data_IF_629873355153
#
_entry.id   IF_629873355153
#
_cell.length_a   1.000
_cell.length_b   1.000
_cell.length_c   1.000
_cell.angle_alpha   90.00
_cell.angle_beta   90.00
_cell.angle_gamma   90.00
#
_symmetry.space_group_name_H-M   'P 1'
#
loop_
_entity.id
_entity.type
_entity.pdbx_description
1 polymer ?
#
# COMPACT_ATOMS: atom_id res chain seq x y z
N UNK A 1 4.78 15.88 12.68
CA UNK A 1 4.46 16.03 11.93
C UNK A 1 3.85 15.35 11.13
N UNK A 2 2.63 15.78 10.47
CA UNK A 2 1.65 14.92 9.42
C UNK A 2 1.42 15.39 7.94
N UNK A 3 2.26 14.00 7.26
CA UNK A 3 2.30 14.72 5.60
C UNK A 3 0.76 14.68 4.75
N UNK A 4 0.11 15.67 4.37
CA UNK A 4 -1.10 15.31 3.92
C UNK A 4 -0.64 15.51 2.57
N UNK A 5 -2.10 15.07 1.79
CA UNK A 5 -2.04 15.73 0.34
C UNK A 5 -2.66 16.61 0.20
N UNK A 6 -1.56 17.49 -0.86
CA UNK A 6 -1.89 19.07 -1.07
C UNK A 6 -3.06 18.94 -1.90
N UNK A 7 -3.99 20.12 -1.34
CA UNK A 7 -5.37 20.52 -2.74
C UNK A 7 -5.50 21.61 -2.12
N UNK A 8 -6.37 22.57 -3.48
CA UNK A 8 -6.56 23.82 -3.13
C UNK A 8 -7.46 24.03 -1.70
N UNK A 9 -7.99 23.33 -1.29
CA UNK A 9 -8.95 23.45 -0.17
C UNK A 9 -8.30 23.14 0.81
N UNK A 10 -6.94 22.80 1.12
CA UNK A 10 -6.42 21.98 2.18
C UNK A 10 -6.47 22.91 3.50
N UNK A 11 -6.85 23.01 4.20
CA UNK A 11 -6.71 23.38 6.06
C UNK A 11 -5.69 22.76 7.03
N UNK A 12 -5.12 23.33 7.31
CA UNK A 12 -4.16 22.81 8.36
C UNK A 12 -4.87 22.60 9.90
N UNK A 13 -5.89 22.47 10.09
CA UNK A 13 -6.44 22.46 11.21
C UNK A 13 -7.79 21.50 11.16
N UNK A 14 -7.52 20.49 9.82
CA UNK A 14 -8.49 19.11 9.83
C UNK A 14 -7.62 18.65 9.40
N UNK A 15 -8.13 17.59 10.01
CA UNK A 15 -6.85 15.85 9.99
C UNK A 15 -7.72 15.85 8.72
N UNK A 16 -6.31 15.11 7.84
CA UNK A 16 -7.02 14.53 6.43
C UNK A 16 -7.61 12.74 6.74
N UNK A 17 -8.59 12.60 6.28
CA UNK A 17 -8.97 11.26 6.23
C UNK A 17 -7.92 9.82 5.32
N UNK A 18 -7.32 10.86 4.67
CA UNK A 18 -6.36 10.10 3.56
C UNK A 18 -4.92 9.63 4.88
N UNK A 19 -3.91 8.79 4.70
CA UNK A 19 -3.17 8.19 5.14
C UNK A 19 -2.10 7.17 4.33
N UNK A 20 -0.81 7.80 4.26
CA UNK A 20 -0.34 7.31 4.00
C UNK A 20 0.45 5.72 4.86
N UNK A 21 0.39 4.57 4.54
CA UNK A 21 0.59 3.36 5.50
C UNK A 21 1.10 2.23 4.30
N UNK A 22 2.13 1.42 5.43
CA UNK A 22 2.63 0.40 4.38
C UNK A 22 2.43 -1.20 4.34
N UNK A 23 1.92 -1.61 3.78
CA UNK A 23 1.31 -2.75 3.68
C UNK A 23 2.60 -3.56 3.32
N UNK A 24 2.08 -4.61 4.20
CA UNK A 24 2.99 -6.19 4.36
C UNK A 24 2.35 -7.14 3.23
N UNK A 25 2.76 -7.83 2.41
CA UNK A 25 2.17 -9.15 2.19
C UNK A 25 3.19 -10.55 2.32
N UNK A 26 2.46 -11.18 3.39
CA UNK A 26 3.77 -12.45 3.79
C UNK A 26 3.44 -13.18 2.71
N UNK A 27 4.46 -14.49 2.54
CA UNK A 27 3.90 -15.47 1.81
C UNK A 27 4.01 -15.51 0.28
N UNK A 28 3.84 -14.20 0.03
CA UNK A 28 4.05 -14.22 -1.46
C UNK A 28 4.90 -14.74 -2.38
N UNK A 29 4.51 -15.76 -3.53
CA UNK A 29 5.83 -16.42 -4.06
C UNK A 29 7.07 -15.33 -4.88
N UNK A 30 8.04 -15.62 -4.68
CA UNK A 30 8.84 -14.50 -5.71
C UNK A 30 8.93 -13.85 -6.63
N UNK A 31 8.14 -14.70 -7.45
CA UNK A 31 8.10 -14.22 -9.12
C UNK A 31 6.54 -12.89 -8.89
N UNK A 32 5.64 -12.83 -8.03
CA UNK A 32 4.85 -11.95 -7.72
C UNK A 32 5.55 -10.39 -7.16
N UNK A 33 6.68 -10.47 -7.30
CA UNK A 33 7.45 -9.87 -6.57
C UNK A 33 7.62 -8.42 -7.31
N UNK A 34 6.95 -7.97 -7.99
CA UNK A 34 6.91 -7.45 -9.29
C UNK A 34 5.85 -6.03 -9.21
N UNK A 35 6.57 -5.16 -9.49
CA UNK A 35 4.94 -3.84 -9.61
C UNK A 35 4.03 -4.12 -10.19
N UNK A 36 3.66 -4.72 -11.43
CA UNK A 36 2.33 -5.00 -11.57
C UNK A 36 1.16 -5.56 -10.85
N UNK A 37 1.94 -7.13 -9.99
CA UNK A 37 1.42 -7.73 -9.55
C UNK A 37 1.01 -7.06 -8.03
N UNK A 38 2.36 -6.47 -7.78
CA UNK A 38 2.04 -5.83 -6.11
C UNK A 38 1.08 -4.68 -6.10
N UNK A 39 1.11 -3.89 -6.91
CA UNK A 39 0.24 -2.50 -7.19
C UNK A 39 -1.33 -3.41 -7.87
N UNK A 40 -2.06 -4.41 -8.03
CA UNK A 40 -2.94 -5.04 -8.50
C UNK A 40 -3.25 -5.66 -7.17
N UNK A 41 -2.22 -6.07 -6.25
CA UNK A 41 -3.02 -6.35 -5.15
C UNK A 41 -3.01 -5.34 -3.85
N UNK A 42 -2.56 -4.41 -3.91
CA UNK A 42 -2.20 -2.73 -3.35
C UNK A 42 -3.28 -2.59 -3.42
N UNK A 43 -4.06 -2.15 -4.42
CA UNK A 43 -5.10 -1.67 -5.20
C UNK A 43 -6.31 -2.11 -4.55
N UNK A 44 -6.15 -3.25 -3.76
CA UNK A 44 -7.78 -3.41 -3.49
C UNK A 44 -7.35 -3.27 -1.37
N UNK A 45 -6.67 -2.67 -1.23
CA UNK A 45 -6.68 -2.04 0.01
C UNK A 45 -6.11 -0.60 -0.27
N UNK A 46 -6.08 0.24 -0.99
CA UNK A 46 -5.94 1.55 -1.39
C UNK A 46 -5.13 2.05 -2.40
N UNK A 47 -4.76 3.38 -2.96
CA UNK A 47 -3.74 3.91 -3.90
C UNK A 47 -2.69 3.37 -3.96
N UNK A 48 -2.11 2.40 -4.62
CA UNK A 48 -0.70 2.50 -4.63
C UNK A 48 0.43 3.13 -5.01
N UNK A 49 0.71 3.49 -4.45
CA UNK A 49 1.81 4.77 -4.64
C UNK A 49 3.43 4.21 -5.14
N UNK A 50 3.99 3.42 -3.90
CA UNK A 50 5.33 3.20 -3.94
C UNK A 50 5.85 1.31 -3.51
N UNK A 51 6.85 0.59 -4.18
CA UNK A 51 7.47 0.10 -3.31
C UNK A 51 8.61 -0.15 -2.26
N UNK A 52 8.92 -0.58 -1.23
CA UNK A 52 10.13 -0.40 -0.82
C UNK A 52 11.09 -1.01 -1.22
N UNK A 53 12.40 -0.13 -1.15
CA UNK A 53 13.46 -0.80 -1.72
C UNK A 53 14.35 -1.90 -1.80
N UNK A 54 13.88 -2.32 -0.72
CA UNK A 54 13.88 -4.18 0.13
C UNK A 54 13.23 -4.85 -0.48
N UNK A 55 12.05 -4.88 -1.17
CA UNK A 55 10.68 -5.38 -1.88
C UNK A 55 11.67 -5.62 -3.84
N UNK A 56 11.89 -3.84 -3.83
CA UNK A 56 12.45 -3.80 -5.55
C UNK A 56 13.74 -4.45 -5.37
N UNK A 57 14.53 -4.28 -4.95
CA UNK A 57 16.06 -5.06 -4.81
C UNK A 57 16.05 -6.53 -4.56
N UNK A 58 14.94 -7.03 -3.51
CA UNK A 58 14.87 -8.59 -3.19
C UNK A 58 15.19 -8.71 -2.26
N UNK A 59 16.19 -8.17 -1.69
CA UNK A 59 16.87 -7.90 -0.09
C UNK A 59 16.25 -8.59 1.10
N UNK A 60 15.37 -8.26 0.79
CA UNK A 60 14.56 -9.62 1.92
C UNK A 60 13.22 -10.08 1.41
N UNK A 61 13.00 -11.09 1.09
CA UNK A 61 11.78 -11.46 -0.05
C UNK A 61 11.24 -12.23 1.05
N UNK A 62 11.04 -11.80 2.33
CA UNK A 62 10.11 -12.69 3.38
C UNK A 62 8.81 -11.95 3.38
N UNK A 63 8.72 -10.74 2.90
CA UNK A 63 8.01 -10.11 2.98
C UNK A 63 7.73 -8.84 1.79
N UNK A 64 6.77 -8.94 1.13
CA UNK A 64 6.74 -7.71 -0.44
C UNK A 64 5.92 -6.45 0.86
N UNK A 65 6.57 -5.16 0.51
CA UNK A 65 5.81 -4.13 1.04
C UNK A 65 5.43 -2.90 0.10
N UNK A 66 4.30 -2.59 0.25
CA UNK A 66 3.24 -1.55 -0.73
C UNK A 66 2.91 -0.30 0.45
N UNK A 67 3.80 0.96 -0.28
CA UNK A 67 2.64 2.10 0.26
C UNK A 67 1.70 2.03 -0.43
N UNK A 68 0.48 2.50 0.24
CA UNK A 68 -0.69 2.57 -0.34
C UNK A 68 -1.27 3.91 0.45
N UNK A 69 -1.75 5.08 -0.10
CA UNK A 69 -2.80 5.89 0.33
C UNK A 69 -4.53 5.34 0.84
N UNK A 70 -4.67 5.35 2.16
CA UNK A 70 -5.39 4.77 2.63
C UNK A 70 -6.97 5.82 2.85
N UNK A 71 -8.04 5.91 2.46
CA UNK A 71 -9.21 6.12 3.51
C UNK A 71 -9.28 5.82 4.45
N UNK A 72 -9.07 6.36 5.65
CA UNK A 72 -9.56 5.87 7.12
C UNK A 72 -10.91 6.35 7.36
N UNK A 73 -11.83 6.71 6.29
CA UNK A 73 -13.40 6.64 6.98
C UNK A 73 -13.82 5.65 6.42
N UNK A 74 -13.24 4.81 5.50
CA UNK A 74 -14.00 3.57 4.85
C UNK A 74 -13.48 2.49 5.45
N UNK A 75 -14.29 1.13 5.63
CA UNK A 75 -14.45 0.29 6.53
C UNK A 75 -13.11 -0.45 5.82
N UNK A 76 -12.14 -1.20 7.04
CA UNK A 76 -11.13 -2.08 6.36
C UNK A 76 -11.51 -3.07 5.73
N UNK A 77 -10.40 -3.14 4.76
CA UNK A 77 -10.24 -4.44 3.69
C UNK A 77 -10.49 -5.62 3.93
N UNK A 78 -11.61 -6.43 3.38
CA UNK A 78 -11.65 -7.66 4.33
C UNK A 78 -10.08 -9.00 3.73
N UNK A 79 -10.45 -9.77 4.53
CA UNK A 79 -8.96 -10.53 4.18
C UNK A 79 -9.14 -11.43 2.51
N UNK A 80 -8.08 -11.15 1.24
CA UNK A 80 -8.04 -11.23 0.49
C UNK A 80 -7.73 -12.51 0.12
N UNK A 81 -7.99 -13.92 -0.88
CA UNK A 81 -7.51 -14.97 -1.19
C UNK A 81 -7.11 -14.68 -2.25
N UNK A 82 -5.44 -14.83 -2.63
CA UNK A 82 -4.82 -15.24 -4.05
C UNK A 82 -4.95 -16.67 -4.79
N UNK A 83 -5.84 -16.61 -5.78
CA UNK A 83 -5.43 -18.10 -6.46
C UNK A 83 -4.34 -17.96 -6.74
N UNK A 84 -3.27 -18.87 -6.70
CA UNK A 84 -1.77 -18.86 -7.20
C UNK A 84 -1.97 -20.19 -8.11
N UNK A 85 -2.66 -20.20 -9.20
CA UNK A 85 -3.03 -21.70 -9.82
C UNK A 85 -3.37 -23.08 -9.61
#
# INVERSE_FOLDING_TARGET
MNVCRWTCDFDPSIDSPLALVWIGVEGLPLHLFEPNALFSIANLVGLPLQMDSATVNLTRPSVARVCVELDLTKDMPKPVWIHLG
#
